data_IF_641561775098
#
_entry.id   IF_641561775098
#
_cell.length_a   1.000
_cell.length_b   1.000
_cell.length_c   1.000
_cell.angle_alpha   90.00
_cell.angle_beta   90.00
_cell.angle_gamma   90.00
#
_symmetry.space_group_name_H-M   'P 1'
#
loop_
_entity.id
_entity.type
_entity.pdbx_description
1 polymer ?
#
# COMPACT_ATOMS: atom_id res chain seq x y z
N UNK A 1 15.52 2.19 7.79
CA UNK A 1 15.74 2.99 7.01
C UNK A 1 14.58 3.01 6.39
N UNK A 2 13.35 2.14 6.62
CA UNK A 2 12.21 1.73 5.80
C UNK A 2 10.89 2.52 7.23
N UNK A 3 11.45 3.26 8.14
CA UNK A 3 10.64 3.70 9.04
C UNK A 3 10.88 5.55 8.74
N UNK A 4 11.87 5.73 8.10
CA UNK A 4 12.24 6.89 8.10
C UNK A 4 11.46 7.31 6.28
N UNK A 5 11.25 6.30 5.35
CA UNK A 5 10.87 6.27 3.97
C UNK A 5 9.32 6.56 4.19
N UNK A 6 8.54 5.68 5.10
CA UNK A 6 7.44 5.38 5.81
C UNK A 6 7.02 6.68 5.95
N UNK A 7 7.66 7.67 7.19
CA UNK A 7 7.18 8.79 7.54
C UNK A 7 7.13 9.93 6.68
N UNK A 8 7.99 9.92 5.44
CA UNK A 8 8.26 10.22 4.69
C UNK A 8 6.77 10.60 3.79
N UNK A 9 6.88 9.44 3.20
CA UNK A 9 5.65 8.93 2.73
C UNK A 9 4.22 9.28 2.62
N UNK A 10 4.21 9.05 4.33
CA UNK A 10 2.95 9.69 4.94
C UNK A 10 2.73 11.39 4.98
N UNK A 11 3.95 11.67 5.17
CA UNK A 11 3.77 13.71 5.54
C UNK A 11 3.44 13.83 3.66
N UNK A 12 3.78 12.99 2.90
CA UNK A 12 3.81 13.73 1.31
C UNK A 12 2.26 13.31 1.09
N UNK A 13 1.70 12.48 1.45
CA UNK A 13 0.24 11.99 1.43
C UNK A 13 -0.62 12.89 2.37
N UNK A 14 -0.41 13.37 2.91
CA UNK A 14 -0.83 14.45 4.04
C UNK A 14 -1.27 15.67 2.85
N UNK A 15 -0.21 16.07 2.32
CA UNK A 15 -0.01 17.24 1.71
C UNK A 15 -0.75 16.76 0.22
N UNK A 16 -1.05 15.81 0.40
CA UNK A 16 -2.20 15.46 -1.17
C UNK A 16 -1.20 15.45 -2.58
N UNK A 17 0.53 15.15 -2.46
CA UNK A 17 1.59 14.49 -3.21
C UNK A 17 1.54 13.20 -2.99
N UNK A 18 0.87 12.53 -3.72
CA UNK A 18 1.02 11.61 -4.17
C UNK A 18 1.83 10.76 -5.40
N UNK A 19 2.36 11.78 -6.19
CA UNK A 19 3.84 10.96 -7.07
C UNK A 19 4.61 11.43 -6.08
N UNK A 20 5.04 12.10 -4.54
CA UNK A 20 6.12 12.25 -4.18
C UNK A 20 6.01 11.00 -3.14
N UNK A 21 4.87 10.80 -2.73
CA UNK A 21 4.49 9.55 -1.84
C UNK A 21 5.24 8.16 -2.72
N UNK A 22 4.66 8.12 -3.88
CA UNK A 22 4.88 6.71 -4.53
C UNK A 22 6.24 6.45 -4.80
N UNK A 23 6.99 7.76 -5.42
CA UNK A 23 8.65 7.40 -5.40
C UNK A 23 9.15 7.28 -3.80
N UNK A 24 9.06 7.34 -3.00
CA UNK A 24 9.04 7.25 -1.56
C UNK A 24 9.08 5.82 -1.44
N UNK A 25 8.01 5.33 -1.60
CA UNK A 25 7.00 4.20 -1.35
C UNK A 25 8.11 2.63 -2.30
N UNK A 26 8.18 3.27 -3.31
CA UNK A 26 8.71 2.39 -4.71
C UNK A 26 10.62 2.42 -4.09
N UNK A 27 10.82 3.46 -3.81
CA UNK A 27 12.29 2.96 -3.19
C UNK A 27 12.68 2.32 -1.76
N UNK A 28 11.58 1.73 -1.05
CA UNK A 28 11.62 1.00 0.11
C UNK A 28 11.18 0.01 -0.53
N UNK A 29 10.46 -0.59 -0.95
CA UNK A 29 10.05 -1.73 -1.84
C UNK A 29 11.73 -2.67 -2.67
N UNK A 30 12.55 -1.09 -3.07
CA UNK A 30 13.42 -2.03 -3.40
C UNK A 30 14.74 -2.17 -2.40
N UNK A 31 14.48 -1.61 -1.19
CA UNK A 31 15.23 -2.17 0.17
C UNK A 31 14.91 -3.19 0.67
N UNK A 32 13.38 -2.90 1.48
CA UNK A 32 12.33 -4.34 1.73
C UNK A 32 11.32 -4.96 1.04
N UNK A 33 10.80 -5.38 0.30
CA UNK A 33 9.64 -5.53 -0.11
C UNK A 33 8.66 -6.16 0.52
N UNK A 34 9.05 -6.98 1.63
CA UNK A 34 8.42 -8.00 2.87
C UNK A 34 7.84 -6.90 3.92
N UNK A 35 8.59 -5.60 3.69
CA UNK A 35 7.65 -5.19 5.05
C UNK A 35 6.01 -4.63 4.23
N UNK A 36 5.17 -4.32 4.64
CA UNK A 36 4.15 -4.18 4.67
C UNK A 36 3.68 -2.68 4.23
N UNK A 37 4.73 -1.86 4.90
CA UNK A 37 4.84 -0.19 5.29
C UNK A 37 4.48 0.18 3.71
N UNK A 38 5.82 0.12 3.28
CA UNK A 38 5.60 1.03 1.41
C UNK A 38 4.76 0.46 0.80
N UNK A 39 3.85 -0.75 0.99
CA UNK A 39 2.82 -1.21 0.40
C UNK A 39 1.69 -0.34 0.63
N UNK A 40 1.46 -0.16 2.33
CA UNK A 40 0.31 0.82 2.88
C UNK A 40 0.48 2.03 1.24
N UNK A 41 1.74 2.73 1.81
CA UNK A 41 2.09 4.31 1.31
C UNK A 41 1.71 4.05 -0.08
N UNK A 42 2.00 2.77 -1.48
CA UNK A 42 1.80 2.78 -2.49
C UNK A 42 0.31 2.59 -2.63
N UNK A 43 -0.70 1.69 -1.40
CA UNK A 43 -2.07 1.70 -1.99
C UNK A 43 -2.60 2.95 -1.48
N UNK A 44 -1.99 3.92 -0.76
CA UNK A 44 -2.72 5.21 -0.42
C UNK A 44 -2.21 6.23 -1.80
N UNK A 45 -1.33 6.40 -2.34
CA UNK A 45 -1.10 7.05 -3.37
C UNK A 45 -1.62 7.16 -4.83
N UNK A 46 -1.60 5.48 -4.74
CA UNK A 46 -2.30 5.06 -6.30
C UNK A 46 -3.90 5.60 -5.99
N UNK A 47 -4.44 5.57 -4.57
CA UNK A 47 -6.08 5.59 -4.46
C UNK A 47 -6.12 7.25 -4.50
N UNK A 48 -5.38 8.18 -3.97
CA UNK A 48 -5.51 9.43 -4.03
C UNK A 48 -5.23 10.12 -5.29
N UNK A 49 -4.88 8.94 -6.26
CA UNK A 49 -4.44 9.30 -7.60
C UNK A 49 -5.99 9.20 -8.45
N UNK A 50 -6.69 8.68 -7.71
CA UNK A 50 -8.46 7.41 -8.74
C UNK A 50 -7.96 6.22 -8.92
N UNK A 51 -6.85 5.75 -9.00
CA UNK A 51 -6.33 4.50 -9.81
C UNK A 51 -6.43 2.94 -9.03
N UNK A 52 -8.16 2.96 -8.48
CA UNK A 52 -8.76 2.21 -8.18
C UNK A 52 -7.80 0.82 -8.45
N UNK A 53 -8.38 0.85 -10.11
CA UNK A 53 -7.51 -0.95 -10.33
C UNK A 53 -6.01 -1.33 -9.72
N UNK A 54 -5.30 -0.22 -9.96
CA UNK A 54 -4.03 -0.52 -9.22
C UNK A 54 -3.77 -0.35 -7.82
N UNK A 55 -4.61 -0.07 -7.39
CA UNK A 55 -4.40 -0.80 -5.76
C UNK A 55 -5.05 -2.18 -5.91
N UNK A 56 -5.57 -2.53 -6.59
CA UNK A 56 -6.16 -3.70 -6.56
C UNK A 56 -5.19 -4.89 -6.54
N UNK A 57 -4.47 -4.45 -7.77
CA UNK A 57 -3.32 -5.44 -7.72
C UNK A 57 -2.53 -5.13 -7.35
N UNK A 58 -2.08 -4.60 -6.63
CA UNK A 58 -1.10 -4.12 -5.69
C UNK A 58 -1.23 -4.91 -4.20
N UNK A 59 -2.57 -5.28 -3.97
CA UNK A 59 -2.86 -6.07 -2.94
C UNK A 59 -2.91 -7.28 -3.78
N UNK A 60 -3.25 -8.16 -4.71
CA UNK A 60 -2.78 -9.20 -5.47
C UNK A 60 -1.59 -8.84 -4.98
N UNK A 61 -0.41 -8.20 -5.89
CA UNK A 61 0.85 -8.69 -5.76
C UNK A 61 1.56 -8.86 -3.98
N UNK A 62 0.90 -8.18 -3.30
CA UNK A 62 1.34 -7.85 -2.16
C UNK A 62 1.10 -9.60 -0.91
N UNK A 63 -0.27 -10.15 -2.11
CA UNK A 63 -1.09 -11.04 -1.15
C UNK A 63 0.04 -12.67 -1.79
N UNK A 64 0.25 -12.64 -3.09
CA UNK A 64 1.34 -13.45 -4.09
C UNK A 64 2.61 -13.42 -2.95
N UNK A 65 3.51 -12.26 -2.80
CA UNK A 65 4.45 -12.58 -2.11
C UNK A 65 4.42 -12.47 -0.90
N UNK A 66 3.99 -12.60 0.09
CA UNK A 66 3.51 -12.89 1.42
C UNK A 66 3.02 -14.42 1.30
N UNK A 67 2.50 -15.15 0.52
CA UNK A 67 1.91 -16.06 0.65
C UNK A 67 0.77 -16.66 0.78
N UNK A 68 -0.10 -15.24 0.98
CA UNK A 68 -1.50 -15.51 1.90
C UNK A 68 -2.49 -15.52 0.99
N UNK A 69 -3.93 -15.91 1.65
CA UNK A 69 -4.85 -16.52 0.78
C UNK A 69 -5.85 -15.16 1.10
N UNK A 70 -5.76 -14.69 2.29
CA UNK A 70 -6.52 -13.82 2.56
C UNK A 70 -6.38 -12.21 3.06
N UNK A 71 -6.98 -10.86 2.22
CA UNK A 71 -6.60 -9.85 3.08
C UNK A 71 -6.50 -9.40 4.37
N UNK A 72 -7.10 -10.28 5.18
CA UNK A 72 -7.43 -10.95 6.69
C UNK A 72 -5.75 -11.18 7.43
N UNK A 73 -5.00 -11.84 6.89
CA UNK A 73 -4.30 -12.69 6.96
C UNK A 73 -2.54 -11.74 6.54
N UNK A 74 -3.14 -10.52 6.50
CA UNK A 74 -1.91 -9.54 6.45
C UNK A 74 -1.50 -8.79 7.78
N UNK A 75 -0.97 -7.54 8.31
CA UNK A 75 -1.14 -6.65 8.81
C UNK A 75 -2.20 -6.24 9.11
N UNK A 76 -2.82 -5.78 10.12
CA UNK A 76 -3.85 -5.15 10.36
C UNK A 76 -4.29 -3.87 10.02
N UNK A 77 -3.05 -3.33 10.07
CA UNK A 77 -3.10 -2.27 9.40
C UNK A 77 -3.40 -1.65 7.80
N UNK A 78 -3.12 -3.10 7.23
CA UNK A 78 -3.00 -3.51 6.13
C UNK A 78 -4.44 -3.81 5.35
N UNK A 79 -4.88 -4.97 6.31
CA UNK A 79 -6.18 -5.13 6.34
C UNK A 79 -7.16 -4.48 6.21
N UNK A 80 -7.14 -3.02 7.06
CA UNK A 80 -8.20 -2.01 7.13
C UNK A 80 -7.85 -1.45 6.02
N UNK A 81 -6.92 -0.81 5.96
CA UNK A 81 -6.68 -0.25 4.47
C UNK A 81 -7.25 -0.99 3.44
N UNK A 82 -6.99 -2.04 3.19
CA UNK A 82 -7.55 -2.70 1.83
C UNK A 82 -9.04 -2.45 1.52
N UNK A 83 -9.30 -2.93 2.95
CA UNK A 83 -10.82 -2.82 2.99
C UNK A 83 -11.83 -1.59 3.12
N UNK A 84 -10.85 -0.72 3.44
CA UNK A 84 -11.03 0.83 3.21
C UNK A 84 -11.37 1.44 1.61
N UNK A 85 -9.73 1.16 0.71
CA UNK A 85 -9.79 1.77 -0.13
C UNK A 85 -10.59 0.28 -1.20
N UNK A 86 -11.06 -0.76 -0.58
CA UNK A 86 -11.49 -1.78 -2.19
C UNK A 86 -12.72 -2.06 -1.43
N UNK A 87 -13.54 -1.56 -1.08
CA UNK A 87 -14.97 -2.00 -0.54
C UNK A 87 -15.58 -3.30 -0.96
N UNK A 88 -15.78 -3.25 -2.30
CA UNK A 88 -16.27 -4.14 -2.98
C UNK A 88 -15.82 -5.58 -3.85
N UNK A 89 -13.95 -5.58 -2.88
CA UNK A 89 -13.27 -6.55 -2.83
C UNK A 89 -13.88 -7.81 -2.31
N UNK A 90 -14.68 -7.34 -1.18
CA UNK A 90 -14.64 -8.76 -0.03
C UNK A 90 -15.83 -9.57 -0.45
N UNK A 91 -16.82 -9.59 -1.47
CA UNK A 91 -17.54 -10.42 -2.33
C UNK A 91 -17.47 -11.25 -3.86
N UNK A 92 -16.03 -11.57 -3.63
CA UNK A 92 -15.49 -12.70 -4.94
C UNK A 92 -14.70 -13.53 -4.00
#
# INVERSE_FOLDING_TARGET
>A
MIDVAHSLARLLLDDGNADGALKVARLALDVDRYDERPWRDLLQAHHLRGEDRQVGLLVDQLRELLEVELDEELQPETAELVERLLPRRRRA
#
